data_IF_335872601252
#
_entry.id   IF_335872601252
#
_cell.length_a   1.000
_cell.length_b   1.000
_cell.length_c   1.000
_cell.angle_alpha   90.00
_cell.angle_beta   90.00
_cell.angle_gamma   90.00
#
_symmetry.space_group_name_H-M   'P 1'
#
loop_
_entity.id
_entity.type
_entity.pdbx_description
1 polymer ?
#
# COMPACT_ATOMS: atom_id res chain seq x y z
N UNK A 1 39.54 36.02 10.50
CA UNK A 1 39.34 35.17 9.20
C UNK A 1 38.96 33.82 9.16
N UNK A 2 38.08 33.33 8.27
CA UNK A 2 36.90 32.53 8.50
C UNK A 2 37.09 31.12 8.01
N UNK A 3 36.24 30.14 8.72
CA UNK A 3 35.89 28.78 7.60
C UNK A 3 34.44 28.38 8.04
N UNK A 4 33.57 28.76 7.20
CA UNK A 4 32.55 28.28 7.05
C UNK A 4 32.65 27.03 5.86
N UNK A 5 32.12 25.32 6.96
CA UNK A 5 31.87 24.41 5.96
C UNK A 5 31.04 24.78 4.89
N UNK A 6 31.55 24.17 3.49
CA UNK A 6 30.94 24.38 2.21
C UNK A 6 29.20 23.38 2.22
N UNK A 7 28.35 24.49 1.67
CA UNK A 7 27.50 23.75 1.44
C UNK A 7 27.19 22.73 0.26
N UNK A 8 26.76 21.38 0.87
CA UNK A 8 26.57 20.53 -0.35
C UNK A 8 26.13 20.61 -1.26
N UNK A 9 26.39 21.27 -2.75
CA UNK A 9 26.00 21.23 -3.70
C UNK A 9 25.18 19.55 -3.93
N UNK A 10 23.69 19.49 -4.27
CA UNK A 10 23.21 18.77 -4.79
C UNK A 10 23.63 18.41 -6.10
N UNK A 11 24.64 17.28 -6.65
CA UNK A 11 24.48 17.16 -8.12
C UNK A 11 23.30 17.04 -8.45
N UNK A 12 22.44 17.83 -8.89
CA UNK A 12 21.39 17.82 -9.69
C UNK A 12 22.20 17.26 -11.58
N UNK A 13 22.30 16.08 -11.51
CA UNK A 13 22.77 15.17 -13.03
C UNK A 13 21.86 15.53 -14.01
N UNK A 14 21.86 16.43 -14.84
CA UNK A 14 21.03 16.99 -15.84
C UNK A 14 21.18 15.65 -16.78
N UNK A 15 20.62 14.94 -16.96
CA UNK A 15 20.03 13.34 -17.86
C UNK A 15 20.31 13.97 -19.50
N UNK A 16 21.69 14.19 -20.09
CA UNK A 16 21.22 14.32 -21.25
C UNK A 16 19.70 14.06 -22.38
N UNK A 17 19.53 15.03 -23.17
CA UNK A 17 17.99 14.76 -23.90
C UNK A 17 18.12 13.80 -24.86
N UNK A 18 19.74 13.42 -25.15
CA UNK A 18 19.73 12.04 -25.31
C UNK A 18 19.63 10.79 -24.80
N UNK A 19 19.94 11.03 -23.36
CA UNK A 19 19.46 9.47 -22.87
C UNK A 19 17.73 10.16 -22.38
N UNK A 20 17.42 10.87 -22.79
CA UNK A 20 16.18 10.67 -22.23
C UNK A 20 15.49 10.71 -23.58
N UNK A 21 15.37 10.58 -24.73
CA UNK A 21 15.21 10.30 -26.00
C UNK A 21 15.03 8.58 -26.07
N UNK A 22 16.41 8.20 -25.39
CA UNK A 22 17.32 6.65 -25.82
C UNK A 22 16.10 5.89 -25.15
N UNK A 23 15.51 6.72 -23.64
CA UNK A 23 14.83 5.97 -22.65
C UNK A 23 12.90 6.54 -22.72
N UNK A 24 12.68 6.92 -23.72
CA UNK A 24 11.74 6.91 -24.17
C UNK A 24 11.07 6.02 -25.26
N UNK A 25 12.21 5.93 -26.15
CA UNK A 25 12.30 5.09 -27.55
C UNK A 25 12.10 3.59 -26.75
N UNK A 26 13.12 3.11 -25.64
CA UNK A 26 13.00 2.05 -25.00
C UNK A 26 12.22 1.37 -24.43
N UNK A 27 11.00 3.04 -23.71
CA UNK A 27 9.83 2.48 -22.90
C UNK A 27 9.01 2.27 -24.06
N UNK A 28 8.79 2.83 -24.81
CA UNK A 28 7.94 2.58 -26.10
C UNK A 28 8.07 1.27 -26.72
N UNK A 29 9.18 0.78 -27.54
CA UNK A 29 9.46 -0.58 -27.62
C UNK A 29 9.09 -1.80 -26.41
N UNK A 30 9.42 -1.43 -25.37
CA UNK A 30 8.74 -2.40 -24.28
C UNK A 30 7.35 -2.30 -23.91
N UNK A 31 6.49 -1.12 -24.05
CA UNK A 31 5.25 -1.38 -24.26
C UNK A 31 4.64 -1.80 -24.85
N UNK A 32 4.98 -1.68 -26.20
CA UNK A 32 4.41 -2.46 -27.76
C UNK A 32 4.64 -3.70 -28.01
N UNK A 33 5.85 -4.33 -27.21
CA UNK A 33 6.29 -5.81 -26.53
C UNK A 33 5.60 -6.40 -25.81
N UNK A 34 5.12 -5.85 -24.85
CA UNK A 34 4.28 -6.33 -23.57
C UNK A 34 2.79 -5.44 -23.66
N UNK A 35 2.34 -5.50 -25.12
CA UNK A 35 1.12 -4.83 -25.69
C UNK A 35 -0.51 -5.48 -25.23
N UNK A 36 -0.03 -6.63 -24.66
CA UNK A 36 -1.04 -7.61 -24.25
C UNK A 36 -1.70 -7.69 -22.87
N UNK A 37 -0.32 -7.80 -22.26
CA UNK A 37 -0.19 -7.52 -20.55
C UNK A 37 -0.71 -6.13 -20.37
N UNK A 38 -0.36 -4.90 -20.89
CA UNK A 38 -0.56 -3.11 -20.79
C UNK A 38 -1.95 -3.14 -20.69
N UNK A 39 -2.95 -4.11 -21.51
CA UNK A 39 -4.04 -4.00 -21.83
C UNK A 39 -5.12 -4.68 -21.14
N UNK A 40 -4.67 -5.97 -20.38
CA UNK A 40 -4.87 -7.00 -19.60
C UNK A 40 -5.05 -6.16 -18.10
N UNK A 41 -3.58 -5.55 -17.69
CA UNK A 41 -2.91 -5.15 -16.61
C UNK A 41 -3.75 -3.32 -16.36
N UNK A 42 -4.33 -2.62 -17.30
CA UNK A 42 -4.85 -1.70 -17.20
C UNK A 42 -6.62 -1.61 -16.78
N UNK A 43 -7.25 -2.79 -17.59
CA UNK A 43 -8.32 -3.11 -17.13
C UNK A 43 -8.79 -3.79 -16.15
N UNK A 44 -7.65 -4.76 -15.77
CA UNK A 44 -7.91 -5.30 -14.08
C UNK A 44 -7.91 -4.65 -13.03
N UNK A 45 -7.06 -3.54 -13.40
CA UNK A 45 -6.26 -2.50 -12.01
C UNK A 45 -7.86 -1.29 -11.53
N UNK A 46 -8.86 -1.35 -12.57
CA UNK A 46 -9.92 -0.20 -12.77
C UNK A 46 -10.45 0.02 -11.46
N UNK A 47 -10.18 -1.26 -10.89
CA UNK A 47 -10.96 -1.06 -9.59
C UNK A 47 -10.06 -0.65 -8.25
N UNK A 48 -8.20 -0.68 -8.32
CA UNK A 48 -7.53 -0.07 -7.99
C UNK A 48 -7.36 1.68 -7.92
N UNK A 49 -7.64 2.04 -9.15
CA UNK A 49 -7.43 3.26 -9.77
C UNK A 49 -9.41 4.16 -9.14
N UNK A 50 -10.39 3.12 -8.83
CA UNK A 50 -11.63 3.93 -8.31
C UNK A 50 -11.17 3.75 -6.94
N UNK A 51 -10.67 3.04 -6.25
CA UNK A 51 -10.34 3.03 -4.83
C UNK A 51 -9.26 4.24 -4.23
N UNK A 52 -8.21 4.70 -5.42
CA UNK A 52 -7.75 5.69 -5.41
C UNK A 52 -8.75 7.32 -5.67
N UNK A 53 -9.34 6.80 -6.48
CA UNK A 53 -10.51 8.12 -6.40
C UNK A 53 -11.58 8.24 -5.46
N UNK A 54 -11.92 7.34 -5.08
CA UNK A 54 -12.41 7.41 -3.67
C UNK A 54 -12.36 7.21 -2.50
N UNK A 55 -11.03 7.52 -2.22
CA UNK A 55 -10.20 7.42 -0.84
C UNK A 55 -10.80 9.07 -0.14
N UNK A 56 -11.11 9.20 0.47
CA UNK A 56 -11.07 10.87 1.14
C UNK A 56 -10.14 10.67 2.56
N UNK A 57 -9.60 9.69 3.27
CA UNK A 57 -8.58 9.66 3.47
C UNK A 57 -6.78 11.29 3.11
N UNK A 58 -7.08 11.53 4.36
CA UNK A 58 -5.74 12.67 4.04
C UNK A 58 -4.51 11.76 3.21
N UNK A 59 -4.58 10.36 3.99
CA UNK A 59 -3.30 9.81 3.69
C UNK A 59 -3.10 8.70 2.96
N UNK A 60 -3.96 8.56 2.27
CA UNK A 60 -4.77 7.58 1.03
C UNK A 60 -4.42 6.37 1.15
N UNK A 61 -4.56 5.69 2.15
CA UNK A 61 -4.18 4.46 2.10
C UNK A 61 -5.17 2.87 1.37
N UNK A 62 -6.33 3.43 1.07
CA UNK A 62 -6.92 2.51 0.43
C UNK A 62 -6.51 1.80 -0.95
N UNK A 63 -5.88 3.15 -1.64
CA UNK A 63 -5.72 2.03 -2.62
C UNK A 63 -4.29 1.71 -3.00
N UNK A 64 -3.34 1.35 -1.77
CA UNK A 64 -2.67 0.67 -1.54
C UNK A 64 -2.93 -1.37 -1.42
N UNK A 65 -4.03 -0.64 -0.53
CA UNK A 65 -4.24 -2.00 0.23
C UNK A 65 -4.93 -2.69 -0.93
N UNK A 66 -6.00 -2.23 -1.81
CA UNK A 66 -7.42 -2.64 -2.68
C UNK A 66 -5.91 -3.06 -3.72
N UNK A 67 -5.10 -2.04 -4.10
CA UNK A 67 -3.82 -2.25 -5.14
C UNK A 67 -3.50 -3.60 -5.05
N UNK A 68 -2.77 -3.76 -3.70
CA UNK A 68 -1.66 -5.25 -3.62
C UNK A 68 -2.90 -5.97 -3.70
N UNK A 69 -3.94 -6.54 -3.01
CA UNK A 69 -4.56 -7.38 -3.07
C UNK A 69 -5.31 -7.99 -4.48
N UNK A 70 -5.98 -6.99 -5.27
CA UNK A 70 -5.92 -6.90 -6.72
C UNK A 70 -4.57 -7.30 -7.89
N UNK A 71 -3.90 -6.83 -7.31
CA UNK A 71 -2.73 -7.24 -8.29
C UNK A 71 -2.05 -8.50 -7.87
N UNK A 72 -2.48 -9.47 -6.48
CA UNK A 72 -2.19 -10.43 -6.72
C UNK A 72 -3.30 -11.91 -7.10
N UNK A 73 -4.37 -10.90 -7.10
CA UNK A 73 -5.22 -11.97 -7.83
C UNK A 73 -5.55 -11.76 -9.33
N UNK A 74 -4.55 -10.74 -10.15
CA UNK A 74 -3.69 -10.94 -11.17
C UNK A 74 -3.15 -11.73 -11.39
N UNK A 75 -2.03 -11.81 -10.95
CA UNK A 75 -1.41 -13.11 -11.20
C UNK A 75 -1.25 -14.42 -11.86
N UNK A 76 -1.98 -14.76 -11.08
CA UNK A 76 -2.26 -15.97 -12.13
C UNK A 76 -2.74 -16.23 -13.65
N UNK A 77 -3.60 -15.15 -13.79
CA UNK A 77 -3.54 -14.63 -14.99
C UNK A 77 -2.71 -14.22 -16.13
N UNK A 78 -1.76 -13.55 -15.46
CA UNK A 78 -0.78 -13.14 -16.46
C UNK A 78 0.68 -13.91 -16.59
N UNK A 79 0.48 -14.59 -15.34
CA UNK A 79 1.33 -15.81 -15.64
C UNK A 79 0.84 -16.97 -16.99
N UNK A 80 -0.36 -17.15 -16.60
CA UNK A 80 -0.88 -17.70 -17.87
C UNK A 80 -0.78 -16.84 -19.22
N UNK A 81 -0.62 -15.46 -19.35
CA UNK A 81 -1.02 -15.12 -20.51
C UNK A 81 0.51 -14.90 -20.86
N UNK A 82 1.27 -14.91 -20.04
CA UNK A 82 2.82 -14.95 -19.96
C UNK A 82 3.40 -16.44 -20.62
N UNK A 83 2.73 -17.35 -20.44
CA UNK A 83 3.21 -19.01 -20.51
C UNK A 83 2.67 -19.49 -21.65
N UNK A 84 1.42 -18.84 -22.33
CA UNK A 84 0.54 -19.05 -23.08
C UNK A 84 1.07 -18.31 -24.33
N UNK A 85 -0.34 -17.73 -24.99
CA UNK A 85 -0.18 -17.07 -26.21
C UNK A 85 -0.35 -15.41 -25.81
N UNK A 86 0.97 -15.12 -26.04
CA UNK A 86 1.00 -13.73 -25.74
C UNK A 86 0.51 -12.98 -27.04
N UNK A 87 -0.88 -12.57 -27.22
CA UNK A 87 -1.84 -11.71 -28.64
C UNK A 87 -2.71 -11.17 -27.81
N UNK A 88 -2.83 -10.39 -28.23
CA UNK A 88 -4.08 -9.10 -27.63
C UNK A 88 -5.58 -9.68 -27.87
N UNK A 89 -5.53 -10.68 -28.87
CA UNK A 89 -6.78 -11.63 -28.64
C UNK A 89 -6.84 -12.27 -27.52
N UNK A 90 -5.97 -13.04 -26.74
CA UNK A 90 -5.77 -13.60 -25.67
C UNK A 90 -6.20 -12.62 -24.67
N UNK A 91 -5.64 -11.83 -24.22
CA UNK A 91 -5.89 -11.00 -23.35
C UNK A 91 -7.59 -10.36 -23.29
N UNK A 92 -8.10 -10.19 -24.33
CA UNK A 92 -8.88 -9.22 -24.57
C UNK A 92 -10.38 -11.05 -24.02
N UNK A 93 -9.90 -12.09 -24.42
CA UNK A 93 -10.18 -13.29 -24.08
C UNK A 93 -10.35 -13.58 -22.67
N UNK A 94 -9.46 -13.41 -22.11
CA UNK A 94 -9.28 -13.33 -20.58
C UNK A 94 -10.53 -12.43 -19.98
N UNK A 95 -10.43 -11.31 -20.39
CA UNK A 95 -11.05 -9.77 -20.13
C UNK A 95 -12.44 -9.89 -20.34
N UNK A 96 -13.01 -10.98 -20.93
CA UNK A 96 -14.69 -11.12 -21.29
C UNK A 96 -14.70 -12.53 -20.55
N UNK A 97 -13.61 -13.30 -19.76
CA UNK A 97 -14.28 -14.46 -18.71
C UNK A 97 -14.60 -14.55 -17.50
N UNK A 98 -15.54 -14.89 -17.20
CA UNK A 98 -16.28 -14.55 -16.00
C UNK A 98 -15.78 -15.26 -14.81
N UNK A 99 -14.83 -16.26 -15.01
CA UNK A 99 -13.93 -16.92 -14.42
C UNK A 99 -12.49 -15.25 -13.55
N UNK A 100 -12.21 -14.76 -14.56
CA UNK A 100 -11.02 -14.20 -14.55
C UNK A 100 -11.51 -12.88 -13.89
N UNK A 101 -12.85 -12.20 -14.89
CA UNK A 101 -13.39 -11.37 -13.49
C UNK A 101 -13.41 -11.73 -12.30
N UNK A 102 -14.29 -12.47 -12.03
CA UNK A 102 -14.87 -13.02 -10.59
C UNK A 102 -13.26 -12.92 -9.60
N UNK A 103 -12.43 -13.90 -10.23
CA UNK A 103 -10.57 -13.73 -9.54
C UNK A 103 -10.36 -11.94 -9.04
N UNK A 104 -10.24 -11.34 -10.63
CA UNK A 104 -10.13 -10.02 -10.13
C UNK A 104 -10.34 -9.16 -9.18
N UNK A 105 -11.86 -9.10 -9.50
CA UNK A 105 -12.84 -7.93 -8.88
C UNK A 105 -12.72 -8.83 -7.57
N UNK A 106 -13.39 -10.24 -7.55
CA UNK A 106 -13.17 -10.64 -5.86
C UNK A 106 -12.23 -10.28 -5.16
N UNK A 107 -10.86 -10.56 -5.64
CA UNK A 107 -9.45 -10.10 -4.99
C UNK A 107 -9.20 -8.40 -4.59
N UNK A 108 -9.79 -7.46 -5.69
CA UNK A 108 -9.96 -5.99 -5.43
C UNK A 108 -11.12 -5.80 -4.13
N UNK A 109 -12.43 -6.67 -3.84
CA UNK A 109 -13.02 -6.16 -2.85
C UNK A 109 -13.17 -7.25 -1.76
N UNK A 110 -12.17 -7.86 -1.35
CA UNK A 110 -11.47 -8.38 -0.10
C UNK A 110 -10.58 -7.49 -0.15
N UNK A 111 -9.53 -6.58 -0.98
CA UNK A 111 -8.87 -5.67 -0.24
C UNK A 111 -9.50 -4.42 0.33
N UNK A 112 -10.65 -4.04 -0.25
CA UNK A 112 -11.78 -3.31 0.60
C UNK A 112 -12.17 -3.48 1.50
N UNK A 113 -12.66 -5.08 1.46
CA UNK A 113 -12.95 -5.28 2.74
C UNK A 113 -12.08 -5.48 3.89
N UNK A 114 -10.64 -5.68 3.72
CA UNK A 114 -9.75 -5.77 4.07
C UNK A 114 -9.45 -4.37 5.07
N UNK A 115 -9.51 -3.31 4.32
CA UNK A 115 -9.49 -1.70 4.42
C UNK A 115 -10.37 -1.44 5.54
N UNK A 116 -11.56 -1.60 5.21
CA UNK A 116 -12.85 -1.23 6.27
C UNK A 116 -12.19 -1.88 7.57
N UNK A 117 -12.27 -3.84 7.59
CA UNK A 117 -11.73 -4.16 9.04
C UNK A 117 -10.61 -3.83 9.55
N UNK A 118 -9.55 -3.66 8.37
CA UNK A 118 -8.89 -2.91 9.96
C UNK A 118 -8.82 -1.57 10.86
N UNK A 119 -9.17 -0.91 10.76
CA UNK A 119 -9.30 0.11 11.38
C UNK A 119 -9.86 -0.12 12.82
N UNK A 120 -11.24 -0.70 12.53
CA UNK A 120 -11.92 -0.68 14.08
C UNK A 120 -10.42 -1.80 15.20
N UNK A 121 -9.66 -3.28 14.11
CA UNK A 121 -9.13 -4.06 14.98
C UNK A 121 -7.95 -3.61 15.80
N UNK A 122 -7.15 -2.19 15.08
CA UNK A 122 -6.19 -1.27 15.55
C UNK A 122 -6.70 -0.76 16.25
N UNK A 123 -7.58 -0.65 16.65
CA UNK A 123 -8.61 0.39 17.52
C UNK A 123 -8.47 -0.29 19.00
N UNK A 124 -9.46 -1.45 19.08
CA UNK A 124 -9.24 -2.36 20.04
C UNK A 124 -7.81 -2.91 20.75
N UNK A 125 -7.19 -3.10 19.60
CA UNK A 125 -5.78 -3.58 20.27
C UNK A 125 -5.38 -2.53 20.75
N UNK A 126 -5.14 -1.12 20.07
CA UNK A 126 -5.01 -0.19 21.12
C UNK A 126 -5.48 0.11 22.39
N UNK A 127 -6.97 -0.06 22.47
CA UNK A 127 -7.50 -0.31 23.84
C UNK A 127 -7.09 -1.10 24.97
N UNK A 128 -6.81 -2.16 24.52
CA UNK A 128 -6.43 -3.48 24.79
C UNK A 128 -4.97 -3.08 25.83
N UNK A 129 -4.04 -2.14 24.73
CA UNK A 129 -2.58 -2.31 25.10
C UNK A 129 -3.04 -0.50 26.62
N UNK A 130 -3.90 -0.11 25.49
CA UNK A 130 -3.97 1.18 27.48
C UNK A 130 -4.72 0.62 28.65
N UNK A 131 -5.16 -0.30 28.32
CA UNK A 131 -5.69 -0.88 29.41
C UNK A 131 -4.73 -1.74 30.48
N UNK A 132 -3.96 -2.64 29.81
CA UNK A 132 -3.01 -2.94 30.48
C UNK A 132 -2.02 -1.79 30.79
N UNK A 133 -1.41 -0.76 30.20
CA UNK A 133 -0.82 0.37 30.64
C UNK A 133 -1.11 0.66 31.87
N UNK A 134 -2.87 1.09 32.00
CA UNK A 134 -3.44 1.82 33.45
C UNK A 134 -3.16 0.75 34.35
N UNK A 135 -3.60 -0.73 34.15
CA UNK A 135 -3.33 -1.54 35.30
C UNK A 135 -1.93 -1.91 36.28
N UNK A 136 -0.71 -1.79 34.98
CA UNK A 136 0.38 -1.81 35.14
C UNK A 136 0.75 -0.83 36.44
N UNK A 137 0.69 0.34 36.02
CA UNK A 137 0.74 1.64 36.77
C UNK A 137 0.04 1.58 38.40
N UNK A 138 -1.28 1.00 37.90
CA UNK A 138 -2.33 1.11 39.20
C UNK A 138 -1.83 0.23 40.31
N UNK A 139 -0.88 -1.35 39.76
CA UNK A 139 -0.75 -2.25 40.17
C UNK A 139 0.95 -1.52 40.90
N UNK A 140 1.49 -0.68 40.31
CA UNK A 140 2.69 0.00 40.59
C UNK A 140 2.99 0.63 41.57
N UNK A 141 1.84 1.80 41.69
CA UNK A 141 1.42 2.98 41.96
C UNK A 141 0.77 2.40 43.77
N UNK A 142 0.11 1.18 44.14
CA UNK A 142 -0.18 -0.19 44.90
C UNK A 142 0.95 -0.36 45.74
N UNK A 143 1.97 -0.66 44.76
CA UNK A 143 3.27 -1.22 45.73
C UNK A 143 4.01 0.40 46.14
N UNK A 144 3.92 0.69 46.13
CA UNK A 144 4.57 2.11 46.16
C UNK A 144 3.98 2.69 47.77
N UNK A 145 2.29 2.82 47.53
CA UNK A 145 1.84 3.27 48.90
C UNK A 145 2.21 2.24 49.62
N UNK A 146 2.11 1.10 49.10
CA UNK A 146 2.88 -0.35 50.77
C UNK A 146 4.07 -0.04 51.17
N UNK A 147 5.03 0.47 50.25
CA UNK A 147 6.27 0.53 50.84
C UNK A 147 6.58 1.82 51.41
N UNK A 148 6.15 3.14 50.59
CA UNK A 148 6.07 4.55 51.60
C UNK A 148 4.86 4.84 52.48
N UNK A 149 3.80 4.85 52.25
CA UNK A 149 2.72 4.95 53.17
C UNK A 149 1.53 5.43 52.13
N UNK A 150 0.52 6.11 52.09
CA UNK A 150 -0.78 6.11 51.70
C UNK A 150 -0.15 7.87 50.80
N UNK A 151 0.95 8.66 51.78
CA UNK A 151 1.58 9.92 51.06
C UNK A 151 1.56 10.25 49.74
N UNK A 152 2.51 8.89 49.62
CA UNK A 152 2.74 8.87 47.76
C UNK A 152 1.50 8.75 46.50
N UNK A 153 0.22 8.28 47.28
CA UNK A 153 -0.75 7.96 46.39
C UNK A 153 -1.76 9.12 45.78
N UNK A 154 -1.40 10.51 46.93
CA UNK A 154 -2.35 11.51 46.39
C UNK A 154 -1.70 12.59 45.86
N UNK A 155 -1.88 11.63 44.13
CA UNK A 155 -0.98 12.85 42.90
C UNK A 155 -2.68 13.65 42.76
N UNK A 156 -2.20 14.74 42.98
CA UNK A 156 -3.55 16.37 42.94
C UNK A 156 -3.51 16.04 41.19
N UNK A 157 -4.71 15.73 41.32
CA UNK A 157 -5.51 16.30 39.94
C UNK A 157 -5.80 17.86 39.87
#
# INVERSE_FOLDING_TARGET
MAKKPKSQAKTDGKTGTFTRILMLSLALAFGLMFLPTVIFVAFAMLPTLAAYIVDRNPDKYEWICVGGLNFAGCVPFLLRLWTGRHTVEAAAAMLTDVFTLMAVFGAAGLGWLLFMALPPMVGVFMQMRAQRRVANLKATQQRLIQTWGPEVGKTKV
#
